data_IF_009345909400
#
_entry.id   IF_009345909400
#
_cell.length_a   1.000
_cell.length_b   1.000
_cell.length_c   1.000
_cell.angle_alpha   90.00
_cell.angle_beta   90.00
_cell.angle_gamma   90.00
#
_symmetry.space_group_name_H-M   'P 1'
#
loop_
_entity.id
_entity.type
_entity.pdbx_description
1 polymer ?
#
# COMPACT_ATOMS: atom_id res chain seq x y z
N UNK A 1 -22.08 24.69 -8.08
CA UNK A 1 -20.59 23.89 -7.77
C UNK A 1 -21.00 22.75 -6.77
N UNK A 2 -22.33 22.38 -6.26
CA UNK A 2 -22.62 20.86 -5.46
C UNK A 2 -22.40 19.96 -6.45
N UNK A 3 -22.70 19.79 -7.64
CA UNK A 3 -22.70 19.11 -9.01
C UNK A 3 -21.20 18.34 -9.19
N UNK A 4 -20.45 19.73 -8.90
CA UNK A 4 -18.40 19.39 -9.61
C UNK A 4 -17.56 18.87 -8.03
N UNK A 5 -18.14 19.23 -7.21
CA UNK A 5 -18.05 18.41 -5.96
C UNK A 5 -18.50 17.06 -5.79
N UNK A 6 -19.67 16.59 -5.97
CA UNK A 6 -20.68 15.07 -6.69
C UNK A 6 -20.08 14.22 -7.30
N UNK A 7 -18.97 14.92 -8.33
CA UNK A 7 -18.43 14.31 -9.36
C UNK A 7 -17.28 13.50 -9.03
N UNK A 8 -16.38 14.80 -8.64
CA UNK A 8 -15.08 14.24 -7.80
C UNK A 8 -14.82 13.80 -6.64
N UNK A 9 -15.80 13.45 -5.93
CA UNK A 9 -15.85 12.25 -5.37
C UNK A 9 -16.33 10.84 -5.80
N UNK A 10 -17.28 11.15 -6.27
CA UNK A 10 -17.47 9.74 -7.54
C UNK A 10 -16.21 9.26 -8.51
N UNK A 11 -16.05 10.03 -8.98
CA UNK A 11 -14.74 9.41 -9.36
C UNK A 11 -13.17 8.82 -8.65
N UNK A 12 -13.15 9.60 -7.70
CA UNK A 12 -12.35 8.92 -6.19
C UNK A 12 -12.97 7.90 -6.13
N UNK A 13 -14.12 7.96 -5.18
CA UNK A 13 -14.28 6.43 -5.16
C UNK A 13 -13.87 5.09 -6.24
N UNK A 14 -14.35 5.79 -7.55
CA UNK A 14 -14.49 4.43 -8.38
C UNK A 14 -12.85 4.58 -8.71
N UNK A 15 -12.01 5.09 -8.46
CA UNK A 15 -10.62 4.84 -8.67
C UNK A 15 -9.48 4.35 -7.39
N UNK A 16 -10.36 4.63 -6.64
CA UNK A 16 -9.95 3.87 -4.93
C UNK A 16 -10.35 2.37 -5.20
N UNK A 17 -11.58 2.26 -5.43
CA UNK A 17 -12.07 0.45 -5.55
C UNK A 17 -11.81 -0.03 -6.85
N UNK A 18 -11.21 0.45 -7.61
CA UNK A 18 -10.83 -0.23 -9.16
C UNK A 18 -9.66 -0.34 -9.26
N UNK A 19 -8.62 0.30 -8.14
CA UNK A 19 -7.44 0.62 -8.62
C UNK A 19 -6.64 0.30 -6.77
N UNK A 20 -6.91 0.58 -6.25
CA UNK A 20 -6.11 0.82 -5.01
C UNK A 20 -6.29 -0.74 -3.96
N UNK A 21 -7.98 -1.58 -4.02
CA UNK A 21 -7.91 -2.27 -3.19
C UNK A 21 -7.17 -3.59 -3.95
N UNK A 22 -7.25 -3.58 -5.64
CA UNK A 22 -7.43 -4.99 -5.55
C UNK A 22 -5.30 -4.89 -5.60
N UNK A 23 -4.61 -4.03 -6.15
CA UNK A 23 -3.20 -3.93 -5.98
C UNK A 23 -2.74 -3.74 -4.32
N UNK A 24 -3.98 -3.57 -3.47
CA UNK A 24 -3.04 -3.47 -2.59
C UNK A 24 -3.43 -4.86 -2.05
N UNK A 25 -4.19 -5.73 -2.62
CA UNK A 25 -4.69 -7.04 -2.00
C UNK A 25 -3.11 -8.18 -2.50
N UNK A 26 -3.21 -7.89 -4.05
CA UNK A 26 -1.72 -8.36 -5.02
C UNK A 26 -0.45 -8.07 -4.09
N UNK A 27 -0.09 -6.79 -3.86
CA UNK A 27 1.40 -6.23 -2.92
C UNK A 27 1.51 -6.93 -1.97
N UNK A 28 0.08 -7.40 -1.12
CA UNK A 28 0.28 -7.68 0.54
C UNK A 28 0.37 -9.46 0.41
N UNK A 29 -0.06 -9.75 -0.91
CA UNK A 29 0.36 -11.30 -1.21
C UNK A 29 1.68 -11.53 -1.86
N UNK A 30 2.12 -10.83 -2.70
CA UNK A 30 3.83 -10.89 -3.05
C UNK A 30 4.66 -10.05 -2.53
N UNK A 31 4.84 -9.75 -1.15
CA UNK A 31 5.80 -8.64 -0.93
C UNK A 31 6.44 -9.07 0.08
N UNK A 32 5.57 -10.52 0.96
CA UNK A 32 6.21 -11.15 2.48
C UNK A 32 6.61 -12.63 2.07
N UNK A 33 7.41 -12.72 2.47
CA UNK A 33 7.72 -14.57 2.03
C UNK A 33 6.65 -15.28 3.00
N UNK A 34 6.64 -16.59 2.87
CA UNK A 34 5.71 -17.49 3.29
C UNK A 34 5.43 -17.70 4.99
N UNK A 35 6.82 -17.31 5.42
CA UNK A 35 6.57 -17.73 6.94
C UNK A 35 6.58 -16.67 7.54
N UNK A 36 7.00 -15.13 7.05
CA UNK A 36 6.79 -14.25 7.70
C UNK A 36 6.00 -13.46 7.48
N UNK A 37 4.91 -14.05 6.27
CA UNK A 37 3.50 -13.18 5.79
C UNK A 37 2.32 -13.49 7.28
N UNK A 38 2.39 -13.79 8.01
CA UNK A 38 1.03 -13.80 8.67
C UNK A 38 1.60 -12.54 9.89
N UNK A 39 2.96 -12.60 10.67
CA UNK A 39 3.10 -11.39 11.29
C UNK A 39 2.86 -10.03 10.73
N UNK A 40 3.52 -9.94 9.90
CA UNK A 40 3.35 -8.76 9.08
C UNK A 40 1.77 -8.35 8.68
N UNK A 41 1.12 -9.52 7.96
CA UNK A 41 -0.30 -9.08 7.44
C UNK A 41 -0.77 -8.46 8.97
N UNK A 42 -0.58 -8.92 10.50
CA UNK A 42 -1.21 -9.06 11.33
C UNK A 42 -1.20 -7.01 11.91
N UNK A 43 0.46 -6.91 11.84
CA UNK A 43 1.03 -5.73 12.33
C UNK A 43 -0.02 -4.65 11.13
N UNK A 44 0.26 -4.71 9.99
CA UNK A 44 -0.60 -4.05 9.06
C UNK A 44 -2.19 -3.68 9.33
N UNK A 45 -2.49 -4.89 9.44
CA UNK A 45 -4.11 -5.00 9.96
C UNK A 45 -4.86 -3.88 10.89
N UNK A 46 -3.57 -3.95 12.05
CA UNK A 46 -3.67 -3.52 13.36
C UNK A 46 -3.64 -2.06 12.87
N UNK A 47 -2.50 -1.57 12.36
CA UNK A 47 -2.20 0.13 11.68
C UNK A 47 -3.35 0.47 11.11
N UNK A 48 -4.20 -0.18 10.44
CA UNK A 48 -5.26 -0.20 9.15
C UNK A 48 -5.99 0.15 10.39
N UNK A 49 -6.54 -0.96 11.29
CA UNK A 49 -7.84 -0.39 12.06
C UNK A 49 -7.91 0.46 12.98
N UNK A 50 -6.38 1.40 13.59
CA UNK A 50 -6.14 2.37 14.13
C UNK A 50 -5.77 3.65 13.57
N UNK A 51 -6.18 3.78 12.41
CA UNK A 51 -6.10 4.46 11.24
C UNK A 51 -7.76 4.72 10.86
N UNK A 52 -8.13 3.67 10.74
CA UNK A 52 -10.13 3.64 10.69
C UNK A 52 -10.74 3.98 11.49
N UNK A 53 -10.32 3.91 12.72
CA UNK A 53 -10.88 4.66 13.88
C UNK A 53 -10.72 5.66 13.80
N UNK A 54 -9.49 6.69 13.80
CA UNK A 54 -9.32 7.82 13.92
C UNK A 54 -10.34 8.78 12.76
N UNK A 55 -10.13 7.91 11.71
CA UNK A 55 -11.06 8.76 10.41
C UNK A 55 -12.60 8.61 10.63
N UNK A 56 -13.15 7.32 11.30
CA UNK A 56 -14.35 7.07 11.80
C UNK A 56 -14.84 8.21 12.61
N UNK A 57 -13.81 8.88 13.81
CA UNK A 57 -14.14 10.04 14.61
C UNK A 57 -13.76 10.96 13.84
N UNK A 58 -12.86 11.55 13.36
CA UNK A 58 -12.36 12.65 12.29
C UNK A 58 -13.36 13.21 11.78
N UNK A 59 -13.59 12.68 10.62
CA UNK A 59 -14.70 12.60 9.36
C UNK A 59 -16.34 13.42 9.98
N UNK A 60 -16.96 12.86 11.31
CA UNK A 60 -17.69 13.93 11.28
C UNK A 60 -17.93 14.44 11.75
N UNK A 61 -16.90 15.01 12.44
CA UNK A 61 -16.51 16.04 13.26
C UNK A 61 -16.23 17.18 12.28
N UNK A 62 -15.94 16.90 11.15
CA UNK A 62 -15.19 17.41 10.02
C UNK A 62 -16.22 18.21 9.36
N UNK A 63 -17.19 16.96 8.80
CA UNK A 63 -18.45 17.65 7.85
C UNK A 63 -19.75 18.12 9.13
N UNK A 64 -19.78 17.99 10.30
CA UNK A 64 -20.90 18.64 11.70
C UNK A 64 -20.69 20.38 11.30
N UNK A 65 -21.59 20.65 10.87
CA UNK A 65 -21.44 22.07 10.78
C UNK A 65 -21.59 22.96 12.02
N UNK A 66 -21.92 22.47 13.06
CA UNK A 66 -21.61 23.05 14.43
C UNK A 66 -20.56 22.86 14.96
N UNK A 67 -19.39 22.23 14.60
CA UNK A 67 -18.46 21.66 14.97
C UNK A 67 -17.08 22.37 14.32
N UNK A 68 -16.70 21.63 13.54
CA UNK A 68 -15.31 22.28 12.47
C UNK A 68 -15.76 22.89 10.93
N UNK A 69 -17.45 22.54 10.84
CA UNK A 69 -18.01 23.14 9.38
C UNK A 69 -16.58 23.37 8.36
N UNK A 70 -15.74 21.96 7.73
CA UNK A 70 -15.28 21.99 6.20
C UNK A 70 -16.14 21.39 5.67
N UNK A 71 -17.41 20.91 5.93
CA UNK A 71 -17.74 20.55 4.81
C UNK A 71 -17.43 19.53 3.70
N UNK A 72 -17.45 19.82 2.69
CA UNK A 72 -16.79 19.41 1.29
C UNK A 72 -14.89 19.75 1.31
N UNK A 73 -14.40 20.63 2.22
CA UNK A 73 -13.48 20.30 2.28
C UNK A 73 -12.45 19.67 2.38
N UNK A 74 -13.47 18.69 3.54
CA UNK A 74 -13.20 17.29 4.29
C UNK A 74 -12.77 16.39 2.91
N UNK A 75 -12.99 16.51 1.91
CA UNK A 75 -12.63 16.12 0.63
C UNK A 75 -11.04 15.94 0.08
N UNK A 76 -10.89 17.37 0.28
CA UNK A 76 -9.64 18.01 -0.63
C UNK A 76 -8.67 17.50 0.86
N UNK A 77 -9.02 16.98 2.16
CA UNK A 77 -7.46 16.80 3.46
C UNK A 77 -7.65 15.47 2.99
N UNK A 78 -8.88 14.55 2.98
CA UNK A 78 -8.37 13.06 2.84
C UNK A 78 -7.65 12.66 1.57
N UNK A 79 -7.94 13.45 0.45
CA UNK A 79 -7.43 13.20 -1.04
C UNK A 79 -5.49 13.46 -0.41
N UNK A 80 -5.63 14.46 -0.03
CA UNK A 80 -4.31 14.73 0.13
C UNK A 80 -3.56 13.87 1.01
N UNK A 81 -4.29 13.36 1.85
CA UNK A 81 -3.22 12.30 2.61
C UNK A 81 -3.21 11.21 2.42
N UNK A 82 -4.33 10.88 0.81
CA UNK A 82 -3.62 9.74 -0.23
C UNK A 82 -2.82 10.20 -0.80
N UNK A 83 -2.33 11.27 -1.30
CA UNK A 83 -1.31 12.13 -2.18
C UNK A 83 0.06 11.05 -1.09
N UNK A 84 0.06 11.87 -0.49
CA UNK A 84 0.87 11.57 0.67
C UNK A 84 1.36 10.15 0.97
N UNK A 85 0.42 9.31 1.24
CA UNK A 85 0.51 7.84 0.87
C UNK A 85 0.80 7.36 -0.43
N UNK A 86 0.35 7.90 -1.43
CA UNK A 86 0.69 7.63 -2.66
C UNK A 86 2.19 7.69 -2.88
N UNK A 87 2.86 9.00 -2.26
CA UNK A 87 4.16 9.10 -2.60
C UNK A 87 5.43 8.27 -1.19
N UNK A 88 4.47 7.75 -0.37
CA UNK A 88 5.42 7.13 0.61
C UNK A 88 5.54 5.88 -0.18
N UNK A 89 4.29 5.33 -0.63
CA UNK A 89 4.35 4.09 -0.80
C UNK A 89 5.31 3.88 -2.58
N UNK A 90 5.32 5.00 -3.13
CA UNK A 90 6.34 4.52 -4.18
C UNK A 90 7.46 4.77 -4.01
N UNK A 91 8.02 5.17 -2.73
CA UNK A 91 9.33 5.45 -1.88
C UNK A 91 9.96 4.36 -1.60
N UNK A 92 8.78 3.64 -0.74
CA UNK A 92 9.32 2.42 0.66
C UNK A 92 8.55 1.00 -0.20
N UNK A 93 7.54 1.16 -0.94
CA UNK A 93 7.31 -0.56 -1.81
C UNK A 93 8.48 -0.97 -2.88
N UNK A 94 9.15 -2.09 -2.94
CA UNK A 94 9.65 -2.58 -3.85
C UNK A 94 8.90 -2.48 -5.41
N UNK A 95 9.26 -2.78 -6.11
CA UNK A 95 8.94 -3.12 -7.82
C UNK A 95 9.38 -4.55 -7.76
N UNK A 96 7.71 -5.64 -7.32
CA UNK A 96 7.93 -7.10 -7.35
C UNK A 96 7.27 -7.88 -9.10
N UNK A 97 7.28 -7.20 -9.65
CA UNK A 97 6.94 -7.43 -11.17
C UNK A 97 8.17 -8.09 -11.63
N UNK A 98 7.65 -9.54 -12.20
CA UNK A 98 8.28 -10.29 -12.67
C UNK A 98 9.38 -11.20 -12.05
N UNK A 99 9.59 -11.32 -10.64
CA UNK A 99 10.74 -11.89 -9.96
C UNK A 99 9.64 -12.71 -9.11
N UNK A 100 10.49 -14.32 -9.18
CA UNK A 100 9.82 -15.53 -8.04
C UNK A 100 9.79 -14.72 -6.66
N UNK A 101 8.77 -15.92 -5.68
CA UNK A 101 9.06 -15.54 -4.08
C UNK A 101 10.54 -15.60 -3.43
N UNK A 102 11.12 -16.59 -4.33
CA UNK A 102 12.36 -17.01 -3.74
C UNK A 102 13.27 -15.93 -4.10
N UNK A 103 13.59 -15.88 -5.13
CA UNK A 103 14.48 -14.50 -5.92
C UNK A 103 14.16 -13.05 -4.96
N UNK A 104 13.36 -12.76 -4.52
CA UNK A 104 12.88 -11.53 -3.69
C UNK A 104 13.22 -11.78 -2.26
N UNK A 105 13.50 -12.93 -1.58
CA UNK A 105 13.63 -13.84 -0.49
C UNK A 105 15.20 -13.77 -0.28
N UNK A 106 15.99 -13.75 -1.26
CA UNK A 106 17.32 -13.82 -1.50
C UNK A 106 18.15 -12.19 -1.76
N UNK A 107 17.02 -11.54 -2.51
CA UNK A 107 17.38 -10.42 -2.45
C UNK A 107 17.17 -9.26 -1.34
N UNK A 108 16.13 -9.94 -0.08
CA UNK A 108 15.91 -9.41 0.86
C UNK A 108 17.09 -9.22 1.64
N UNK A 109 17.50 -10.91 2.32
CA UNK A 109 18.94 -10.77 2.89
C UNK A 109 19.97 -10.39 2.45
N UNK A 110 20.09 -10.35 1.27
CA UNK A 110 21.08 -9.17 0.47
C UNK A 110 21.41 -8.00 0.87
N UNK A 111 19.92 -7.25 1.69
CA UNK A 111 19.90 -5.97 2.06
C UNK A 111 19.69 -5.35 1.10
N UNK A 112 19.39 -5.73 -0.20
CA UNK A 112 19.52 -4.47 -1.80
C UNK A 112 18.22 -3.38 -1.05
N UNK A 113 18.72 -2.04 -1.78
CA UNK A 113 17.95 -0.96 -1.63
C UNK A 113 16.97 -1.50 -2.51
N UNK A 114 15.91 -1.24 -1.88
CA UNK A 114 14.37 -1.25 -2.51
C UNK A 114 14.09 -0.92 -3.77
N UNK A 115 14.87 0.19 -4.75
CA UNK A 115 14.72 0.52 -5.88
C UNK A 115 16.09 -0.42 -6.74
N UNK A 116 17.02 -0.86 -6.41
CA UNK A 116 18.09 -2.17 -7.54
C UNK A 116 17.04 -3.07 -7.22
N UNK A 117 15.96 -3.39 -7.19
CA UNK A 117 15.22 -5.13 -7.36
C UNK A 117 14.92 -4.92 -8.36
N UNK A 118 15.27 -4.17 -9.73
CA UNK A 118 14.75 -3.95 -11.06
C UNK A 118 16.18 -4.91 -11.49
N UNK A 119 17.32 -3.84 -11.13
CA UNK A 119 19.04 -4.48 -11.83
C UNK A 119 19.48 -5.41 -11.46
N UNK A 120 19.30 -5.72 -10.49
CA UNK A 120 20.28 -6.88 -9.98
C UNK A 120 20.10 -7.85 -10.30
N UNK A 121 20.22 -8.65 -11.65
CA UNK A 121 19.81 -10.12 -11.96
C UNK A 121 20.44 -10.94 -11.25
N UNK A 122 19.51 -12.23 -11.11
CA UNK A 122 19.85 -13.58 -10.50
C UNK A 122 19.50 -14.49 -10.98
N UNK A 123 20.87 -15.11 -11.37
CA UNK A 123 21.21 -16.06 -12.03
C UNK A 123 20.73 -17.58 -10.96
N UNK A 124 19.94 -17.98 -11.56
CA UNK A 124 18.98 -19.67 -10.48
C UNK A 124 20.29 -20.47 -10.82
N UNK A 125 21.23 -20.69 -11.76
CA UNK A 125 21.85 -21.63 -12.02
C UNK A 125 22.33 -21.79 -11.02
N UNK A 126 23.01 -21.62 -9.54
CA UNK A 126 24.12 -22.54 -8.38
C UNK A 126 23.00 -23.03 -7.41
N UNK A 127 21.47 -23.02 -7.48
CA UNK A 127 20.63 -24.06 -6.47
C UNK A 127 20.37 -25.29 -7.50
N UNK A 128 21.32 -25.81 -8.44
CA UNK A 128 21.23 -27.82 -8.69
C UNK A 128 22.84 -28.00 -8.79
N UNK A 129 23.46 -27.48 -8.16
CA UNK A 129 24.82 -28.02 -8.06
C UNK A 129 25.59 -28.35 -6.55
N UNK A 130 24.94 -28.05 -5.29
CA UNK A 130 25.56 -28.83 -4.19
C UNK A 130 24.61 -29.74 -3.60
N UNK A 131 25.24 -30.41 -3.25
CA UNK A 131 24.36 -32.31 -2.79
C UNK A 131 23.35 -31.90 -1.76
N UNK A 132 22.29 -32.65 -1.72
CA UNK A 132 22.10 -33.63 -0.31
C UNK A 132 22.95 -34.43 0.23
N UNK A 133 23.25 -34.25 1.00
CA UNK A 133 23.62 -35.54 2.12
C UNK A 133 21.98 -36.22 2.30
#
# INVERSE_FOLDING_TARGET
MAWAIGSLIAVDGFVATLLVLPVTFVLVSEIPSSLLRSKSVVIARNFYSVINILAGVMTPYMINPTAWNWGALTGFFWAGAGVIGFIFTFFMVPESKGRTTAEMDILFEQKVHVRKFKVTQLSITHIDGDGLP
#
